data_IF_481609103857
#
_entry.id   IF_481609103857
#
_cell.length_a   1.000
_cell.length_b   1.000
_cell.length_c   1.000
_cell.angle_alpha   90.00
_cell.angle_beta   90.00
_cell.angle_gamma   90.00
#
_symmetry.space_group_name_H-M   'P 1'
#
loop_
_entity.id
_entity.type
_entity.pdbx_description
1 polymer ?
#
# COMPACT_ATOMS: atom_id res chain seq x y z
N UNK A 1 -5.90 -13.87 20.28
CA UNK A 1 -5.06 -14.65 19.54
C UNK A 1 -3.96 -13.25 19.27
N UNK A 2 -3.31 -13.69 19.52
CA UNK A 2 -2.13 -12.85 18.82
C UNK A 2 -1.59 -13.03 17.51
N UNK A 3 -1.17 -11.90 16.71
CA UNK A 3 -1.47 -11.87 15.48
C UNK A 3 0.27 -11.01 15.48
N UNK A 4 1.02 -11.58 14.27
CA UNK A 4 2.06 -11.23 13.76
C UNK A 4 2.21 -10.70 12.23
N UNK A 5 2.36 -9.50 11.31
CA UNK A 5 1.84 -9.59 10.28
C UNK A 5 4.09 -8.71 9.63
N UNK A 6 4.05 -9.63 8.50
CA UNK A 6 5.66 -9.26 7.83
C UNK A 6 5.15 -8.49 6.64
N UNK A 7 5.52 -7.26 6.28
CA UNK A 7 5.26 -6.91 5.02
C UNK A 7 5.97 -6.92 4.00
N UNK A 8 5.95 -7.25 2.96
CA UNK A 8 6.59 -7.50 1.89
C UNK A 8 6.38 -6.15 0.89
N UNK A 9 7.29 -5.44 -0.08
CA UNK A 9 7.59 -3.99 -0.58
C UNK A 9 6.28 -3.51 -1.47
N UNK A 10 5.58 -2.65 -0.87
CA UNK A 10 4.07 -1.79 -1.31
C UNK A 10 4.77 -1.95 -2.62
N UNK A 11 3.80 -2.00 -4.11
CA UNK A 11 4.01 -2.07 -5.38
C UNK A 11 3.13 -0.95 -5.76
N UNK A 12 2.81 0.23 -6.15
CA UNK A 12 2.18 1.16 -6.35
C UNK A 12 2.73 1.01 -8.43
N UNK A 13 1.32 0.37 -8.89
CA UNK A 13 1.42 0.32 -10.46
C UNK A 13 0.23 0.80 -10.96
N UNK A 14 0.18 1.06 -12.31
CA UNK A 14 -1.20 1.90 -12.98
C UNK A 14 -1.65 0.41 -13.38
N UNK A 15 -2.63 -0.06 -13.08
CA UNK A 15 -3.76 -1.27 -13.91
C UNK A 15 -3.82 -0.68 -14.94
N UNK A 16 -3.49 -1.45 -15.67
CA UNK A 16 -3.77 -1.47 -17.59
C UNK A 16 -5.29 -1.23 -17.53
N UNK A 17 -5.92 -2.30 -17.27
CA UNK A 17 -7.52 -2.75 -17.52
C UNK A 17 -8.13 -1.46 -16.77
N UNK A 18 -7.79 -1.17 -15.79
CA UNK A 18 -8.70 0.17 -15.16
C UNK A 18 -8.45 1.63 -15.56
N UNK A 19 -6.93 1.56 -16.00
CA UNK A 19 -6.08 3.09 -16.50
C UNK A 19 -6.53 3.90 -15.04
N UNK A 20 -6.04 3.14 -13.86
CA UNK A 20 -6.17 3.54 -12.57
C UNK A 20 -4.43 3.39 -11.99
N UNK A 21 -4.04 4.00 -10.73
CA UNK A 21 -3.04 3.70 -10.34
C UNK A 21 -3.84 2.97 -9.02
N UNK A 22 -3.14 1.74 -8.97
CA UNK A 22 -3.80 0.86 -7.91
C UNK A 22 -2.47 0.42 -6.97
N UNK A 23 -2.35 0.25 -5.80
CA UNK A 23 -1.21 -0.10 -4.41
C UNK A 23 -1.60 -1.85 -4.38
N UNK A 24 -0.65 -2.71 -4.73
CA UNK A 24 -0.63 -4.00 -4.55
C UNK A 24 0.25 -4.14 -2.96
N UNK A 25 -0.28 -4.44 -2.06
CA UNK A 25 0.37 -4.83 -0.96
C UNK A 25 0.28 -6.23 -0.82
N UNK A 26 1.93 -6.98 -0.84
CA UNK A 26 1.76 -8.17 0.15
C UNK A 26 2.36 -8.74 0.76
N UNK A 27 1.52 -9.27 1.92
CA UNK A 27 2.00 -9.39 3.30
C UNK A 27 1.79 -11.17 3.52
N UNK A 28 2.97 -11.20 4.30
CA UNK A 28 2.53 -12.87 5.33
C UNK A 28 1.80 -12.28 6.29
N UNK A 29 1.48 -13.25 7.70
CA UNK A 29 0.70 -12.98 8.65
C UNK A 29 0.90 -14.49 9.22
N UNK A 30 0.86 -14.62 10.80
CA UNK A 30 1.02 -15.31 11.62
C UNK A 30 -0.17 -15.22 12.56
N UNK A 31 -1.07 -16.51 12.87
CA UNK A 31 -2.27 -16.19 14.25
C UNK A 31 -1.47 -16.85 14.82
N UNK A 32 -1.36 -16.85 16.23
CA UNK A 32 -0.94 -17.46 17.49
C UNK A 32 -2.24 -17.47 18.54
N UNK A 33 -3.05 -19.09 18.86
CA UNK A 33 -4.01 -18.66 19.76
C UNK A 33 -3.55 -20.09 20.89
N UNK A 34 -4.48 -20.21 21.89
CA UNK A 34 -4.39 -21.46 22.92
C UNK A 34 -5.63 -22.04 22.60
N UNK A 35 -5.69 -23.34 22.61
CA UNK A 35 -6.49 -24.46 22.31
C UNK A 35 -6.35 -25.13 22.71
N UNK A 36 -6.75 -25.44 24.73
CA UNK A 36 -6.12 -26.90 25.03
C UNK A 36 -6.92 -28.18 24.24
N UNK A 37 -8.49 -27.61 23.69
CA UNK A 37 -9.43 -29.01 22.88
C UNK A 37 -8.60 -29.94 21.61
N UNK A 38 -7.64 -28.67 21.07
CA UNK A 38 -7.15 -29.13 19.79
C UNK A 38 -6.20 -30.18 19.96
N UNK A 39 -5.00 -30.15 21.26
CA UNK A 39 -4.18 -30.76 22.08
C UNK A 39 -4.54 -31.76 22.18
N UNK A 40 -5.58 -31.77 22.98
CA UNK A 40 -6.02 -33.06 23.40
C UNK A 40 -6.78 -34.13 22.43
N UNK A 41 -6.97 -33.82 21.19
CA UNK A 41 -7.60 -34.41 20.01
C UNK A 41 -7.44 -35.59 19.84
N UNK A 42 -7.56 -36.82 19.75
CA UNK A 42 -7.17 -38.18 19.28
C UNK A 42 -6.42 -37.88 17.77
N UNK A 43 -6.58 -36.78 16.98
CA UNK A 43 -5.83 -36.53 15.81
C UNK A 43 -4.97 -35.44 15.92
N UNK A 44 -4.22 -34.68 17.10
CA UNK A 44 -3.55 -33.61 17.06
C UNK A 44 -2.11 -34.55 16.48
N UNK A 45 -1.52 -35.55 16.59
CA UNK A 45 -0.17 -35.65 15.47
C UNK A 45 -0.15 -35.77 13.96
N UNK A 46 -1.52 -35.54 13.78
CA UNK A 46 -1.93 -35.39 12.34
C UNK A 46 -2.56 -33.74 12.04
N UNK A 47 -3.08 -32.99 12.68
CA UNK A 47 -3.71 -31.75 12.41
C UNK A 47 -2.90 -31.17 11.42
N UNK A 48 -1.63 -31.24 11.90
CA UNK A 48 -0.81 -30.24 10.68
C UNK A 48 -1.00 -30.60 9.86
N UNK A 49 -0.68 -31.74 9.39
CA UNK A 49 -1.13 -32.21 8.16
C UNK A 49 -2.36 -32.59 7.44
N UNK A 50 -3.48 -31.97 7.82
CA UNK A 50 -4.86 -32.41 7.89
C UNK A 50 -4.84 -30.76 7.73
N UNK A 51 -4.55 -29.52 8.53
CA UNK A 51 -5.37 -28.04 8.77
C UNK A 51 -4.20 -27.28 7.28
N UNK A 52 -3.08 -28.10 6.80
CA UNK A 52 -1.81 -27.16 6.20
C UNK A 52 -2.24 -27.21 4.59
N UNK A 53 -2.37 -26.37 3.95
CA UNK A 53 -2.55 -26.19 2.56
C UNK A 53 -0.96 -25.81 1.48
N UNK A 54 -1.00 -27.29 0.88
CA UNK A 54 0.15 -26.78 0.53
C UNK A 54 0.18 -25.77 -0.97
N UNK A 55 1.22 -25.24 -1.76
CA UNK A 55 1.02 -24.03 -3.04
C UNK A 55 0.37 -25.29 -3.74
N UNK A 56 0.61 -26.13 -4.47
CA UNK A 56 0.22 -26.97 -5.90
C UNK A 56 -1.29 -27.50 -5.14
N UNK A 57 -1.97 -27.34 -4.01
CA UNK A 57 -3.40 -27.46 -3.66
C UNK A 57 -4.05 -26.25 -3.55
N UNK A 58 -3.73 -25.29 -3.27
CA UNK A 58 -4.17 -24.13 -3.38
C UNK A 58 -4.53 -23.43 -4.87
N UNK A 59 -3.38 -24.14 -5.40
CA UNK A 59 -3.58 -23.67 -7.27
C UNK A 59 -4.87 -24.11 -7.83
N UNK A 60 -5.85 -25.25 -7.15
CA UNK A 60 -6.98 -25.91 -7.49
C UNK A 60 -7.84 -25.57 -6.69
N UNK A 61 -8.96 -25.02 -7.30
CA UNK A 61 -10.53 -25.60 -6.65
C UNK A 61 -11.09 -26.03 -5.47
N UNK A 62 -10.78 -27.30 -6.04
CA UNK A 62 -10.67 -28.15 -5.14
C UNK A 62 -10.21 -28.69 -4.45
N UNK A 63 -8.73 -28.25 -4.39
CA UNK A 63 -8.39 -28.20 -3.24
C UNK A 63 -8.65 -27.40 -2.29
N UNK A 64 -8.58 -26.36 -2.47
CA UNK A 64 -9.57 -25.34 -1.70
C UNK A 64 -10.82 -25.37 -1.03
N UNK A 65 -11.45 -25.78 -1.52
CA UNK A 65 -12.81 -26.43 -1.33
C UNK A 65 -12.51 -27.53 -0.06
N UNK A 66 -11.57 -28.76 -0.24
CA UNK A 66 -11.69 -29.50 0.23
C UNK A 66 -10.92 -29.31 1.70
N UNK A 67 -9.74 -28.73 1.56
CA UNK A 67 -9.15 -27.70 2.96
C UNK A 67 -10.04 -27.02 3.97
N UNK A 68 -10.97 -26.21 3.25
CA UNK A 68 -12.47 -25.33 3.56
C UNK A 68 -13.21 -26.14 4.80
N UNK A 69 -13.56 -27.60 3.77
CA UNK A 69 -14.45 -28.55 4.53
C UNK A 69 -13.78 -29.11 5.92
N UNK A 70 -12.25 -29.65 5.68
CA UNK A 70 -11.52 -30.01 7.18
C UNK A 70 -11.43 -28.93 7.88
N UNK A 71 -10.94 -27.42 7.65
CA UNK A 71 -10.83 -26.42 8.19
C UNK A 71 -12.04 -26.28 9.09
N UNK A 72 -13.51 -26.35 8.14
CA UNK A 72 -14.26 -25.74 9.09
C UNK A 72 -15.23 -26.59 10.24
N UNK A 73 -13.94 -27.82 10.48
CA UNK A 73 -14.27 -28.71 11.48
C UNK A 73 -13.76 -28.44 13.02
N UNK A 74 -12.74 -27.68 12.47
CA UNK A 74 -12.13 -27.03 14.01
C UNK A 74 -12.26 -25.56 14.14
N UNK A 75 -12.16 -24.81 15.16
CA UNK A 75 -11.97 -23.56 15.38
C UNK A 75 -10.62 -23.14 14.96
N UNK A 76 -10.87 -21.96 13.85
CA UNK A 76 -9.58 -21.59 13.68
C UNK A 76 -9.61 -19.95 13.33
N UNK A 77 -9.24 -19.30 13.84
CA UNK A 77 -9.76 -18.09 13.82
C UNK A 77 -8.81 -16.96 12.40
N UNK A 78 -10.44 -16.62 11.83
CA UNK A 78 -9.91 -16.21 10.14
C UNK A 78 -9.77 -14.62 10.56
N UNK A 79 -8.54 -13.89 9.91
CA UNK A 79 -8.18 -13.11 9.52
C UNK A 79 -9.18 -12.09 8.35
N UNK A 80 -10.03 -11.39 8.39
CA UNK A 80 -10.73 -10.53 7.57
C UNK A 80 -10.28 -9.07 7.80
N UNK A 81 -9.82 -8.68 6.40
CA UNK A 81 -10.11 -7.09 6.05
C UNK A 81 -11.28 -6.62 5.51
N UNK A 82 -11.18 -5.21 6.22
CA UNK A 82 -12.15 -4.13 5.93
C UNK A 82 -12.15 -3.44 5.01
N UNK A 83 -12.63 -2.58 4.07
CA UNK A 83 -12.53 -2.02 3.12
C UNK A 83 -11.66 -2.10 1.70
N UNK A 84 -11.80 -3.64 1.47
CA UNK A 84 -11.22 -3.92 0.32
C UNK A 84 -12.27 -3.50 -1.15
N UNK A 85 -11.49 -3.37 -2.30
CA UNK A 85 -12.11 -3.15 -2.98
C UNK A 85 -12.96 -4.33 -3.95
N UNK A 86 -14.02 -4.19 -4.18
CA UNK A 86 -14.83 -4.87 -4.43
C UNK A 86 -14.78 -6.13 -5.28
N UNK A 87 -13.31 -6.29 -5.95
CA UNK A 87 -12.59 -7.53 -6.51
C UNK A 87 -11.32 -7.87 -6.13
N UNK A 88 -10.92 -7.29 -4.23
CA UNK A 88 -10.16 -7.96 -3.81
C UNK A 88 -10.47 -9.13 -3.16
N UNK A 89 -9.93 -10.54 -3.88
CA UNK A 89 -10.41 -11.53 -3.38
C UNK A 89 -8.98 -11.74 -2.51
N UNK A 90 -9.40 -11.97 -0.98
CA UNK A 90 -8.71 -12.85 -0.07
C UNK A 90 -7.95 -14.28 -0.50
N UNK A 91 -7.47 -14.64 -0.93
CA UNK A 91 -6.81 -15.99 -1.25
C UNK A 91 -5.50 -15.84 -0.49
N UNK A 92 -5.98 -16.98 0.52
CA UNK A 92 -4.93 -17.92 0.73
C UNK A 92 -3.73 -18.56 0.17
N UNK A 93 -2.93 -17.55 -0.24
CA UNK A 93 -2.09 -18.85 -1.23
C UNK A 93 -1.25 -19.66 -0.84
N UNK A 94 -0.99 -19.89 -0.09
CA UNK A 94 -0.95 -21.42 1.19
C UNK A 94 -0.98 -21.01 2.65
N UNK A 95 -1.34 -21.91 2.96
CA UNK A 95 -1.69 -21.67 5.05
C UNK A 95 -0.71 -23.21 5.51
N UNK A 96 0.01 -22.81 6.32
CA UNK A 96 0.66 -23.63 7.18
C UNK A 96 0.19 -23.59 8.77
N UNK A 97 -0.41 -24.75 8.59
CA UNK A 97 -0.74 -25.22 10.55
C UNK A 97 0.56 -26.15 11.17
N UNK A 98 0.54 -24.91 12.54
CA UNK A 98 1.68 -25.80 13.26
C UNK A 98 0.97 -26.02 15.24
N UNK A 99 1.20 -27.00 15.26
CA UNK A 99 0.45 -27.49 16.88
C UNK A 99 1.93 -27.53 17.53
N UNK A 100 1.94 -26.54 18.51
CA UNK A 100 2.79 -27.18 19.93
C UNK A 100 2.16 -27.46 20.98
N UNK A 101 1.83 -29.01 20.72
CA UNK A 101 0.67 -29.80 21.80
C UNK A 101 1.41 -29.32 23.77
N UNK A 102 2.65 -29.43 23.64
CA UNK A 102 3.24 -29.12 24.85
C UNK A 102 3.31 -27.92 25.44
N UNK A 103 2.55 -26.58 24.97
CA UNK A 103 2.16 -25.58 24.88
C UNK A 103 0.72 -25.33 25.19
N UNK A 104 -0.11 -25.93 24.49
CA UNK A 104 -1.35 -25.81 23.51
C UNK A 104 -1.46 -24.55 23.01
N UNK A 105 -0.66 -24.95 22.19
CA UNK A 105 -0.39 -23.32 21.39
C UNK A 105 -0.57 -24.24 19.64
N UNK A 106 -1.71 -23.30 19.04
CA UNK A 106 -1.71 -23.69 17.55
C UNK A 106 -1.33 -22.14 16.88
N UNK A 107 -0.53 -22.44 15.70
CA UNK A 107 -0.28 -21.39 14.94
C UNK A 107 -0.91 -21.54 13.48
N UNK A 108 -1.44 -20.49 12.64
CA UNK A 108 -1.24 -20.26 11.56
C UNK A 108 -0.78 -19.42 10.84
N UNK A 109 -0.19 -19.58 9.59
CA UNK A 109 0.72 -18.74 8.61
C UNK A 109 -0.21 -18.89 7.27
N UNK A 110 0.48 -17.63 7.28
CA UNK A 110 -0.83 -17.54 5.55
C UNK A 110 -0.07 -16.36 4.89
N UNK A 111 -0.35 -16.00 3.93
CA UNK A 111 -0.27 -15.17 2.79
C UNK A 111 -1.08 -14.48 2.12
N UNK A 112 -1.54 -13.18 1.88
CA UNK A 112 -2.35 -12.23 1.52
C UNK A 112 -2.05 -11.29 0.55
N UNK A 113 -2.56 -10.96 -0.38
CA UNK A 113 -2.37 -10.01 -1.04
C UNK A 113 -3.30 -8.95 -1.36
N UNK A 114 -3.24 -7.54 -0.54
CA UNK A 114 -4.29 -6.60 -0.54
C UNK A 114 -4.26 -5.54 -2.41
N UNK A 115 -5.41 -5.10 -2.57
CA UNK A 115 -5.26 -3.97 -3.35
C UNK A 115 -5.67 -3.13 -3.53
N UNK A 116 -5.08 -1.94 -3.21
CA UNK A 116 -6.08 -0.46 -2.76
C UNK A 116 -6.43 0.21 -4.12
N UNK A 117 -7.71 0.67 -4.02
CA UNK A 117 -8.13 1.57 -5.50
C UNK A 117 -7.47 3.08 -5.16
N UNK A 118 -7.21 3.63 -6.43
CA UNK A 118 -7.33 4.97 -6.53
C UNK A 118 -7.77 5.67 -5.28
N UNK A 119 -9.19 5.01 -5.76
CA UNK A 119 -9.91 6.26 -4.51
C UNK A 119 -10.01 6.53 -3.32
N UNK A 120 -8.51 5.83 -2.95
CA UNK A 120 -8.09 6.06 -1.38
C UNK A 120 -7.20 6.94 -1.87
N UNK A 121 -6.07 7.61 -2.54
CA UNK A 121 -5.46 8.72 -3.16
C UNK A 121 -5.51 9.61 -3.48
N UNK A 122 -5.07 10.90 -2.77
CA UNK A 122 -5.44 12.20 -3.38
C UNK A 122 -4.28 12.93 -4.32
N UNK A 123 -4.26 12.66 -5.81
CA UNK A 123 -3.40 13.61 -6.35
C UNK A 123 -3.65 14.98 -6.48
N UNK A 124 -4.16 15.95 -5.89
CA UNK A 124 -4.25 17.14 -5.79
C UNK A 124 -3.47 18.08 -6.07
N UNK A 125 -2.13 17.72 -5.36
CA UNK A 125 -0.69 18.16 -5.21
C UNK A 125 0.17 17.62 -5.90
N UNK A 126 0.14 16.78 -7.27
CA UNK A 126 0.52 16.06 -7.61
C UNK A 126 1.81 17.17 -8.54
N UNK A 127 3.18 16.76 -8.30
CA UNK A 127 4.35 15.60 -7.55
C UNK A 127 4.53 15.40 -6.37
N UNK A 128 3.69 16.33 -5.81
CA UNK A 128 4.32 16.53 -4.10
C UNK A 128 3.41 16.19 -2.95
N UNK A 129 2.57 14.81 -3.49
CA UNK A 129 2.05 14.37 -3.13
C UNK A 129 2.02 13.34 -1.55
N UNK A 130 1.45 13.14 -0.61
CA UNK A 130 1.76 12.77 0.23
C UNK A 130 0.27 11.76 0.91
N UNK A 131 0.44 9.95 0.73
CA UNK A 131 -0.34 9.11 0.53
C UNK A 131 -0.32 8.43 1.98
N UNK A 132 -1.40 8.06 2.43
CA UNK A 132 -2.23 7.67 3.65
C UNK A 132 -2.91 6.63 3.30
N UNK A 133 -2.54 5.21 3.47
CA UNK A 133 -3.42 3.78 2.92
C UNK A 133 -3.39 3.37 4.80
N UNK A 134 -4.92 2.84 4.90
CA UNK A 134 -5.31 2.35 6.11
C UNK A 134 -6.14 1.18 5.79
N UNK A 135 -5.52 -0.72 6.01
CA UNK A 135 -5.65 -1.16 6.18
C UNK A 135 -6.81 -1.64 7.87
N UNK A 136 -7.88 -2.19 7.60
CA UNK A 136 -8.42 -2.85 8.62
C UNK A 136 -8.57 -3.95 8.90
N UNK A 137 -7.42 -4.95 9.98
CA UNK A 137 -7.74 -5.93 10.42
C UNK A 137 -8.96 -6.25 10.99
N UNK A 138 -9.18 -7.70 11.11
CA UNK A 138 -10.16 -8.58 12.27
C UNK A 138 -10.41 -9.28 12.20
N UNK A 139 -10.40 -10.12 13.31
CA UNK A 139 -10.83 -11.60 13.20
C UNK A 139 -12.39 -11.87 13.64
N UNK A 140 -12.49 -12.93 12.35
CA UNK A 140 -13.93 -13.35 12.65
C UNK A 140 -14.12 -14.44 13.18
N UNK A 141 -15.53 -14.77 13.63
CA UNK A 141 -15.90 -15.93 14.78
C UNK A 141 -15.85 -15.26 16.47
N UNK A 142 -15.80 -13.79 16.50
CA UNK A 142 -16.32 -13.68 17.76
C UNK A 142 -14.36 -13.45 18.98
N UNK A 143 -13.48 -14.21 17.57
CA UNK A 143 -12.47 -13.72 18.48
C UNK A 143 -11.58 -12.20 18.97
N UNK A 144 -10.96 -11.55 19.88
CA UNK A 144 -9.98 -10.46 20.31
C UNK A 144 -9.04 -10.89 19.21
N UNK A 145 -8.38 -9.66 18.79
CA UNK A 145 -7.02 -9.48 18.74
C UNK A 145 -6.04 -9.19 19.97
N UNK A 146 -5.19 -9.85 20.92
CA UNK A 146 -4.70 -9.12 21.39
C UNK A 146 -3.66 -8.03 21.96
N UNK A 147 -2.73 -7.93 20.61
CA UNK A 147 -2.04 -6.65 20.54
C UNK A 147 -1.86 -6.17 19.02
N UNK A 148 -2.47 -5.26 18.66
CA UNK A 148 -2.38 -4.23 17.76
C UNK A 148 -0.75 -3.85 17.40
N UNK A 149 -0.17 -3.55 18.85
CA UNK A 149 1.38 -3.99 18.56
C UNK A 149 2.59 -4.69 18.16
N UNK A 150 1.89 -6.09 17.76
CA UNK A 150 2.27 -7.17 17.14
C UNK A 150 3.19 -7.06 15.91
N UNK A 151 2.40 -6.02 15.14
CA UNK A 151 3.46 -5.60 14.30
C UNK A 151 5.00 -5.66 13.87
N UNK A 152 5.65 -6.80 14.28
CA UNK A 152 6.97 -7.04 13.84
C UNK A 152 6.89 -7.15 12.24
N UNK A 153 7.23 -5.53 11.96
CA UNK A 153 7.35 -5.08 10.76
C UNK A 153 8.37 -5.56 10.06
N UNK A 154 9.53 -6.23 10.83
CA UNK A 154 10.70 -6.82 10.83
C UNK A 154 11.03 -7.68 12.37
N UNK A 155 11.58 -8.48 12.39
CA UNK A 155 12.09 -8.96 13.76
C UNK A 155 13.22 -7.44 14.24
N UNK A 156 13.25 -7.47 15.41
CA UNK A 156 14.27 -6.30 15.79
C UNK A 156 15.20 -5.52 15.46
N UNK A 157 16.60 -6.80 14.78
CA UNK A 157 17.57 -6.90 14.72
C UNK A 157 17.83 -5.80 13.22
N UNK A 158 17.09 -6.12 12.39
CA UNK A 158 17.65 -5.33 11.12
C UNK A 158 16.97 -4.52 11.17
N UNK A 159 16.02 -3.79 11.50
CA UNK A 159 15.82 -2.61 11.52
C UNK A 159 16.12 -0.95 12.46
N UNK A 160 16.82 -2.15 13.54
CA UNK A 160 17.61 -1.08 14.54
C UNK A 160 19.22 -0.99 14.28
N UNK A 161 19.52 -1.43 12.75
CA UNK A 161 20.56 -0.99 12.73
C UNK A 161 20.69 -0.47 11.05
N UNK A 162 19.58 -0.42 10.47
CA UNK A 162 19.09 -0.32 9.27
C UNK A 162 19.03 1.31 8.68
N UNK A 163 19.61 1.76 7.78
CA UNK A 163 19.94 3.28 7.25
C UNK A 163 18.37 3.72 6.81
N UNK A 164 17.93 4.76 6.49
CA UNK A 164 16.72 5.20 6.00
C UNK A 164 16.26 4.73 4.55
N UNK A 165 17.41 5.08 3.91
CA UNK A 165 17.55 4.11 2.54
C UNK A 165 16.87 2.61 2.21
N UNK A 166 18.14 2.01 3.21
CA UNK A 166 17.62 0.64 3.57
C UNK A 166 16.21 0.41 3.76
N UNK A 167 15.48 0.70 4.89
CA UNK A 167 14.32 0.93 5.06
C UNK A 167 13.33 0.88 3.83
N UNK A 168 13.31 1.93 3.06
CA UNK A 168 12.86 2.65 1.92
C UNK A 168 12.46 1.39 1.29
N UNK A 169 13.88 0.79 1.02
CA UNK A 169 13.89 -0.45 -0.37
C UNK A 169 13.02 -1.83 0.31
N UNK A 170 12.89 -2.26 1.86
CA UNK A 170 12.33 -2.87 1.90
C UNK A 170 10.76 -2.69 2.24
N UNK A 171 9.99 -1.63 2.28
CA UNK A 171 8.95 -0.90 2.55
C UNK A 171 8.14 -0.57 0.90
N UNK A 172 8.92 -0.08 -0.03
CA UNK A 172 9.03 0.87 -1.19
C UNK A 172 9.43 0.21 -2.00
N UNK A 173 9.38 0.47 -3.58
CA UNK A 173 10.30 0.01 -5.11
C UNK A 173 11.31 0.10 -4.77
N UNK A 174 12.53 -0.75 -5.39
CA UNK A 174 12.95 -0.43 -5.77
C UNK A 174 13.38 0.96 -6.73
N UNK A 175 12.60 1.76 -7.30
CA UNK A 175 12.68 2.61 -8.15
C UNK A 175 12.47 4.48 -7.44
N UNK A 176 12.58 4.26 -6.72
CA UNK A 176 12.58 5.43 -5.42
C UNK A 176 11.86 6.51 -5.80
N UNK A 177 10.67 6.38 -6.64
CA UNK A 177 9.32 7.60 -6.68
C UNK A 177 8.85 7.51 -5.44
N UNK A 178 8.75 6.71 -5.09
CA UNK A 178 8.28 6.95 -3.30
C UNK A 178 9.05 6.21 -2.25
N UNK A 179 8.95 7.53 -0.93
CA UNK A 179 9.23 6.86 -0.12
C UNK A 179 8.67 7.08 0.96
N UNK A 180 9.13 6.70 2.21
CA UNK A 180 8.05 6.50 3.48
C UNK A 180 7.91 8.37 4.01
N UNK A 181 6.71 8.73 4.65
CA UNK A 181 6.65 10.15 4.53
C UNK A 181 7.15 9.99 6.24
N UNK A 182 8.22 10.31 6.71
CA UNK A 182 8.91 10.71 8.02
C UNK A 182 9.58 9.75 8.81
N UNK A 183 9.89 9.39 10.04
CA UNK A 183 10.25 8.18 10.49
C UNK A 183 9.44 6.87 10.60
N UNK A 184 9.99 5.75 10.69
CA UNK A 184 9.98 4.51 10.33
C UNK A 184 8.16 4.71 11.58
N UNK A 185 8.46 4.85 12.66
CA UNK A 185 7.24 4.94 13.75
C UNK A 185 6.18 5.36 13.21
N UNK A 186 6.17 6.73 12.57
CA UNK A 186 5.25 7.41 12.11
C UNK A 186 4.51 7.70 10.51
N UNK A 187 5.65 6.71 9.72
CA UNK A 187 4.97 6.18 8.45
C UNK A 187 4.47 4.91 8.35
N UNK A 188 4.99 4.08 9.32
CA UNK A 188 3.85 2.26 9.10
C UNK A 188 3.75 2.10 11.04
N UNK A 189 2.73 2.01 11.32
CA UNK A 189 1.98 2.27 12.43
C UNK A 189 0.76 1.07 12.55
N UNK A 190 1.05 0.01 13.27
CA UNK A 190 -0.42 -0.75 13.53
C UNK A 190 -0.99 -0.45 15.02
N UNK A 191 -2.46 0.25 14.92
CA UNK A 191 -3.03 0.22 16.11
C UNK A 191 -4.80 0.12 15.91
N UNK A 192 -4.94 0.14 17.02
CA UNK A 192 -6.45 0.01 16.66
C UNK A 192 -7.43 1.54 16.46
N UNK A 193 -8.35 1.36 15.50
CA UNK A 193 -9.27 2.21 14.91
C UNK A 193 -9.80 3.31 16.33
N UNK A 194 -9.03 4.52 16.11
CA UNK A 194 -9.34 5.22 17.11
C UNK A 194 -10.80 5.92 16.51
N UNK A 195 -12.02 5.85 16.78
CA UNK A 195 -13.35 6.42 16.86
C UNK A 195 -12.99 7.64 17.69
N UNK A 196 -12.84 9.00 17.45
CA UNK A 196 -13.47 9.67 18.00
C UNK A 196 -15.52 9.89 17.68
N UNK A 197 -15.58 10.06 19.05
CA UNK A 197 -16.89 10.29 19.44
C UNK A 197 -17.10 12.02 19.19
N UNK A 198 -17.92 12.33 18.27
CA UNK A 198 -18.39 14.07 18.49
C UNK A 198 -18.34 14.87 19.16
N UNK A 199 -18.83 14.49 20.85
CA UNK A 199 -19.60 14.93 21.55
C UNK A 199 -19.11 14.93 22.79
N UNK A 200 -17.78 13.87 23.35
CA UNK A 200 -17.50 13.85 24.46
C UNK A 200 -15.99 13.73 24.53
N UNK A 201 -14.69 13.66 23.68
CA UNK A 201 -13.69 13.56 23.46
C UNK A 201 -12.89 12.56 24.58
N UNK A 202 -13.76 11.64 24.84
CA UNK A 202 -13.54 10.23 25.33
C UNK A 202 -13.10 9.57 24.57
N UNK A 203 -11.92 8.59 24.79
CA UNK A 203 -11.49 7.11 23.97
C UNK A 203 -11.58 6.24 24.42
N UNK A 204 -13.11 6.10 24.08
CA UNK A 204 -13.22 4.35 24.34
C UNK A 204 -12.56 3.64 23.18
N UNK A 205 -11.97 2.58 23.81
CA UNK A 205 -11.15 1.40 22.93
C UNK A 205 -12.16 0.53 23.14
N UNK A 206 -13.24 0.42 22.76
CA UNK A 206 -14.03 -0.26 22.21
C UNK A 206 -13.88 -1.75 21.30
N UNK A 207 -12.98 -1.51 20.04
CA UNK A 207 -13.30 -1.78 19.02
C UNK A 207 -11.77 -2.49 19.04
N UNK A 208 -11.52 -3.46 20.11
CA UNK A 208 -10.15 -3.96 20.34
C UNK A 208 -10.01 -5.45 19.48
N UNK A 209 -11.53 -5.07 18.49
CA UNK A 209 -11.64 -6.51 17.77
C UNK A 209 -10.45 -5.33 15.79
N UNK A 210 -10.29 -4.59 15.86
CA UNK A 210 -9.91 -4.03 14.75
C UNK A 210 -8.59 -3.90 15.04
N UNK A 211 -7.57 -3.82 13.87
CA UNK A 211 -6.56 -3.81 14.14
C UNK A 211 -5.98 -2.77 12.80
N UNK A 212 -6.25 -1.39 13.11
CA UNK A 212 -5.44 -0.23 11.49
C UNK A 212 -4.53 -0.32 10.91
N UNK A 213 -3.74 -1.32 10.48
CA UNK A 213 -2.20 -0.87 9.79
C UNK A 213 -2.61 0.57 8.62
N UNK A 214 -1.76 1.54 9.04
CA UNK A 214 -1.41 2.74 8.44
C UNK A 214 0.07 2.63 7.85
N UNK A 215 0.12 2.90 6.72
CA UNK A 215 1.10 3.27 5.20
C UNK A 215 1.51 4.68 5.08
N UNK A 216 2.19 5.24 5.63
CA UNK A 216 2.27 6.66 4.95
C UNK A 216 3.31 6.61 3.88
N UNK A 217 3.11 6.97 2.59
CA UNK A 217 3.77 7.13 1.84
C UNK A 217 4.23 8.73 0.99
N UNK A 218 5.43 9.04 0.68
CA UNK A 218 5.39 10.37 -0.01
C UNK A 218 5.82 10.09 -1.59
N UNK A 219 5.58 10.98 -2.89
CA UNK A 219 6.50 11.08 -3.30
C UNK A 219 7.62 11.99 -3.97
N UNK A 220 8.72 10.88 -4.43
CA UNK A 220 10.16 11.79 -4.69
C UNK A 220 9.62 12.82 -5.75
N UNK A 221 9.78 14.07 -5.45
CA UNK A 221 9.18 15.24 -6.26
C UNK A 221 10.61 16.04 -6.76
N UNK A 222 12.25 15.64 -6.81
CA UNK A 222 12.92 15.52 -7.52
C UNK A 222 12.93 14.83 -9.35
N UNK A 223 12.74 13.94 -9.17
CA UNK A 223 12.68 13.28 -9.96
C UNK A 223 11.42 13.66 -11.00
N UNK A 224 10.55 14.30 -10.94
CA UNK A 224 9.36 15.02 -11.32
C UNK A 224 10.17 16.57 -11.97
N UNK A 225 10.60 17.29 -11.18
CA UNK A 225 11.61 18.72 -11.24
C UNK A 225 12.34 18.54 -12.63
N UNK A 226 13.07 17.71 -11.83
CA UNK A 226 14.58 17.51 -13.05
C UNK A 226 13.70 16.97 -14.49
N UNK A 227 12.99 15.75 -14.50
CA UNK A 227 12.55 15.15 -16.00
C UNK A 227 11.41 16.21 -16.49
N UNK A 228 10.85 17.14 -16.12
CA UNK A 228 9.52 17.82 -16.38
C UNK A 228 9.65 19.51 -16.49
N UNK A 229 9.85 20.18 -14.86
CA UNK A 229 9.33 21.37 -14.58
C UNK A 229 10.65 22.31 -14.96
N UNK A 230 11.86 22.16 -14.68
CA UNK A 230 13.24 22.81 -15.17
C UNK A 230 13.01 22.82 -16.93
N UNK A 231 12.76 21.72 -17.61
CA UNK A 231 12.26 21.77 -19.00
C UNK A 231 11.51 23.19 -19.12
N UNK A 232 10.00 23.04 -18.48
CA UNK A 232 9.17 24.02 -18.88
C UNK A 232 9.11 25.13 -18.41
N UNK A 233 9.72 25.36 -17.19
CA UNK A 233 10.12 26.80 -16.96
C UNK A 233 11.38 27.58 -17.67
N UNK A 234 12.61 26.47 -18.75
CA UNK A 234 13.85 27.14 -19.57
C UNK A 234 12.92 27.21 -20.36
N UNK A 235 11.92 26.42 -21.32
CA UNK A 235 11.55 26.93 -22.43
C UNK A 235 10.66 27.92 -22.29
N UNK A 236 9.99 28.57 -21.47
CA UNK A 236 9.05 29.56 -20.88
C UNK A 236 10.12 30.73 -20.98
N UNK A 237 10.99 30.70 -20.23
CA UNK A 237 11.70 31.82 -19.73
C UNK A 237 12.83 31.92 -21.13
N UNK A 238 12.94 30.95 -21.91
CA UNK A 238 13.94 31.45 -22.87
C UNK A 238 13.48 32.17 -24.11
N UNK A 239 12.38 31.51 -24.24
CA UNK A 239 11.67 32.61 -25.56
C UNK A 239 11.08 33.47 -24.97
N UNK A 240 10.75 33.65 -23.78
CA UNK A 240 10.39 35.49 -23.19
C UNK A 240 11.28 36.04 -23.59
N UNK A 241 13.06 35.66 -23.06
CA UNK A 241 14.07 36.58 -23.08
C UNK A 241 14.49 36.40 -24.69
N UNK A 242 14.06 35.67 -25.24
CA UNK A 242 14.49 35.92 -27.02
C UNK A 242 13.67 37.20 -27.47
N UNK A 243 12.04 37.11 -27.32
CA UNK A 243 11.38 37.93 -27.53
C UNK A 243 11.76 39.54 -27.14
N UNK A 244 12.57 39.34 -25.72
CA UNK A 244 13.04 41.10 -25.31
C UNK A 244 14.56 41.38 -25.78
N UNK A 245 15.21 40.41 -26.47
CA UNK A 245 16.73 40.44 -26.64
C UNK A 245 16.70 40.68 -28.53
N UNK A 246 15.84 40.24 -29.34
CA UNK A 246 15.68 40.33 -30.81
C UNK A 246 15.29 41.65 -31.12
N UNK A 247 15.86 42.70 -32.17
CA UNK A 247 15.18 43.43 -32.83
C UNK A 247 14.31 44.07 -33.01
N UNK A 248 13.37 45.35 -33.07
CA UNK A 248 11.85 45.51 -33.39
C UNK A 248 11.97 45.38 -35.07
N UNK A 249 12.71 44.76 -35.81
CA UNK A 249 12.76 44.67 -37.36
C UNK A 249 12.60 43.48 -36.94
N UNK A 250 12.99 42.49 -36.28
CA UNK A 250 13.18 40.39 -36.58
C UNK A 250 11.54 40.48 -35.92
N UNK A 251 10.08 40.66 -36.99
CA UNK A 251 9.02 40.13 -36.07
C UNK A 251 8.31 39.02 -36.33
N UNK A 252 9.14 38.30 -37.76
CA UNK A 252 9.14 36.77 -37.99
C UNK A 252 9.88 35.89 -36.84
N UNK A 253 10.94 36.38 -36.74
CA UNK A 253 11.89 35.33 -35.98
C UNK A 253 11.36 35.34 -34.32
N UNK A 254 10.82 36.50 -33.83
CA UNK A 254 10.24 36.25 -32.75
C UNK A 254 8.68 35.97 -32.27
N UNK A 255 7.75 35.66 -33.43
CA UNK A 255 7.15 34.87 -33.57
C UNK A 255 7.01 33.76 -34.04
N UNK A 256 8.13 33.27 -34.36
CA UNK A 256 8.85 31.82 -34.58
C UNK A 256 9.34 31.43 -33.42
N UNK A 257 10.14 31.74 -32.64
CA UNK A 257 9.99 30.94 -31.23
C UNK A 257 9.20 30.87 -30.41
N UNK A 258 8.17 31.98 -30.21
CA UNK A 258 6.94 31.92 -29.75
C UNK A 258 6.26 30.62 -29.73
N UNK A 259 6.25 30.57 -30.85
CA UNK A 259 5.38 29.10 -31.83
C UNK A 259 5.90 28.08 -31.33
N UNK A 260 7.15 27.88 -31.92
CA UNK A 260 8.00 26.40 -31.28
C UNK A 260 8.04 26.50 -29.61
N UNK A 261 8.06 27.82 -29.08
CA UNK A 261 7.94 26.87 -27.06
C UNK A 261 6.70 26.54 -26.72
N UNK A 262 5.68 27.35 -27.65
CA UNK A 262 4.05 26.83 -27.41
C UNK A 262 4.09 25.31 -27.86
N UNK A 263 4.59 25.01 -29.21
CA UNK A 263 4.40 23.78 -29.59
C UNK A 263 5.19 22.45 -28.22
N UNK A 264 6.64 23.12 -27.64
CA UNK A 264 7.33 22.40 -26.84
C UNK A 264 6.69 22.02 -25.52
N UNK A 265 6.00 23.33 -25.09
CA UNK A 265 5.32 23.39 -23.69
C UNK A 265 3.43 22.65 -24.38
N UNK A 266 3.28 22.47 -25.31
CA UNK A 266 1.92 20.89 -25.39
C UNK A 266 2.30 20.06 -24.97
N UNK A 267 3.91 19.91 -26.26
CA UNK A 267 4.14 18.40 -26.21
C UNK A 267 4.64 18.18 -24.77
N UNK A 268 4.94 18.45 -23.98
CA UNK A 268 5.46 18.39 -22.48
C UNK A 268 4.34 17.57 -21.29
N UNK A 269 3.21 18.96 -21.93
CA UNK A 269 1.50 18.77 -21.50
C UNK A 269 1.21 17.28 -21.78
N UNK A 270 1.22 17.00 -23.13
CA UNK A 270 0.83 15.97 -23.64
C UNK A 270 1.47 14.25 -22.72
N UNK A 271 2.49 14.54 -21.50
CA UNK A 271 3.57 13.25 -21.13
C UNK A 271 2.45 13.05 -20.15
N UNK A 272 2.60 11.11 -20.00
CA UNK A 272 1.46 10.42 -19.59
C UNK A 272 2.83 10.70 -18.10
N UNK A 273 1.87 11.35 -16.94
CA UNK A 273 2.27 10.90 -15.74
C UNK A 273 2.41 9.86 -14.96
N UNK A 274 1.90 8.63 -15.49
CA UNK A 274 2.13 7.58 -15.02
C UNK A 274 0.79 7.63 -13.63
N UNK A 275 -0.34 8.13 -13.26
CA UNK A 275 -1.20 8.00 -12.41
C UNK A 275 -2.75 7.41 -12.90
N UNK A 276 -2.75 7.34 -14.26
CA UNK A 276 -4.33 7.31 -14.47
C UNK A 276 -5.02 7.90 -14.74
N UNK A 277 -5.95 7.68 -15.28
CA UNK A 277 -7.59 9.18 -15.34
C UNK A 277 -7.64 9.24 -13.98
N UNK A 278 -7.58 10.62 -13.75
CA UNK A 278 -8.67 11.85 -13.08
C UNK A 278 -9.20 12.71 -13.11
N UNK A 279 -10.13 12.19 -12.36
CA UNK A 279 -11.49 12.92 -12.39
C UNK A 279 -11.48 14.76 -12.38
N UNK A 280 -10.40 15.07 -11.85
CA UNK A 280 -10.16 16.48 -11.25
C UNK A 280 -8.86 17.18 -11.75
N UNK A 281 -8.80 18.34 -11.45
CA UNK A 281 -7.89 19.58 -11.98
C UNK A 281 -6.63 19.39 -10.79
N UNK A 282 -5.20 18.75 -11.20
CA UNK A 282 -4.25 18.86 -10.38
C UNK A 282 -3.95 20.01 -10.01
N UNK A 283 -2.03 19.98 -9.21
CA UNK A 283 -1.76 21.32 -9.10
C UNK A 283 -0.37 21.69 -10.34
N UNK A 284 -0.24 20.30 -11.53
CA UNK A 284 0.34 20.19 -12.69
C UNK A 284 -0.33 20.76 -13.52
N UNK A 285 -1.37 20.81 -13.85
CA UNK A 285 -2.53 21.10 -14.29
C UNK A 285 -2.44 22.47 -14.38
N UNK A 286 -2.59 23.23 -13.14
CA UNK A 286 -2.49 24.87 -13.00
C UNK A 286 -0.98 25.43 -13.51
N UNK A 287 -0.10 24.88 -13.19
CA UNK A 287 1.27 25.20 -13.50
C UNK A 287 1.64 25.31 -14.61
N UNK A 288 1.17 24.10 -15.48
CA UNK A 288 1.29 24.02 -17.41
C UNK A 288 0.15 25.17 -17.86
N UNK A 289 -0.99 25.48 -17.55
CA UNK A 289 -1.86 26.23 -18.02
C UNK A 289 -1.30 28.13 -17.65
N UNK A 290 -0.60 27.95 -15.95
CA UNK A 290 0.39 29.58 -16.29
C UNK A 290 1.56 29.97 -17.28
N UNK A 291 1.65 28.53 -18.16
CA UNK A 291 2.77 28.23 -19.29
C UNK A 291 2.34 28.69 -20.30
N UNK A 292 1.12 28.94 -21.13
CA UNK A 292 0.54 28.51 -21.95
C UNK A 292 -0.08 30.66 -21.93
#
# INVERSE_FOLDING_TARGET
>A
VHVTLSLDPARPEVDEDLNEMVLLQSMSYTLRWQDARIAESPCADYLDYLLSLSREEAASDDGRTQHRERRNRFWVPLLSIQDLAPDTDQWDESGDFELDASKNEASWTGEIVIRILQSHFNFFYYPFDSQSMVVNFMLEGGAMISNCQGLNLFPPEEVATATSEQINRIYLPATQQWVLAGSLTDSVSAKPPTHNHPTTGQYNSTDQSICALTIKIRRNPLIFIIKSLVISITVTYISLLGVLIMSSDALGDRLGVLFIALLIAVTNMQTDLGIGHISYVMWIDYFNLSQL
#
